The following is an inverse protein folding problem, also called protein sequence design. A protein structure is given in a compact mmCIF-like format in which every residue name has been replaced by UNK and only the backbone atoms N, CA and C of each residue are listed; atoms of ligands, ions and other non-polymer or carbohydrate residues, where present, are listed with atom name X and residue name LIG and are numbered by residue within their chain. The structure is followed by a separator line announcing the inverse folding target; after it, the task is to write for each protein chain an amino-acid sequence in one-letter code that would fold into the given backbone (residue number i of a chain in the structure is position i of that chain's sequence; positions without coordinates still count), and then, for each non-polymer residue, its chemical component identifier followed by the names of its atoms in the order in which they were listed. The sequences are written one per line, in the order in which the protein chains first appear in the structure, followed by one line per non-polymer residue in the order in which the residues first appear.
data_IF_364964657652
#
_entry.id   IF_364964657652
#
_cell.length_a   1.000
_cell.length_b   1.000
_cell.length_c   1.000
_cell.angle_alpha   90.00
_cell.angle_beta   90.00
_cell.angle_gamma   90.00
#
_symmetry.space_group_name_H-M   'P 1'
#
loop_
_entity.id
_entity.type
_entity.pdbx_description
1 polymer ?
#
# COMPACT_ATOMS: atom_id res chain seq x y z
N UNK A 1 -8.02 3.78 -7.99
CA UNK A 1 -8.63 3.21 -6.61
C UNK A 1 -8.04 2.36 -6.15
N UNK A 2 -7.29 2.32 -5.28
CA UNK A 2 -6.33 1.17 -4.33
C UNK A 2 -7.98 -0.22 -3.89
N UNK A 3 -8.34 -0.78 -4.79
CA UNK A 3 -9.38 -2.25 -5.02
C UNK A 3 -9.42 -2.89 -3.73
N UNK A 4 -8.21 -3.87 -3.14
CA UNK A 4 -7.96 -4.29 -2.83
C UNK A 4 -7.88 -3.82 -1.08
N UNK A 5 -7.32 -2.59 -0.62
CA UNK A 5 -7.61 -1.88 0.65
C UNK A 5 -9.49 -1.87 0.87
N UNK A 6 -10.30 -1.03 -0.13
CA UNK A 6 -11.55 -0.93 -0.28
C UNK A 6 -12.46 -2.77 0.09
N UNK A 7 -11.77 -3.56 -0.45
CA UNK A 7 -12.13 -5.06 -0.12
C UNK A 7 -12.16 -5.63 1.30
N UNK A 8 -10.63 -5.07 1.89
CA UNK A 8 -10.58 -5.49 2.90
C UNK A 8 -11.26 -4.94 4.06
N UNK A 9 -11.71 -3.72 3.97
CA UNK A 9 -12.99 -3.05 4.47
C UNK A 9 -14.24 -3.66 4.54
N UNK A 10 -14.32 -3.89 3.67
CA UNK A 10 -15.89 -4.22 3.42
C UNK A 10 -16.19 -5.65 3.84
N UNK A 11 -14.81 -6.60 4.01
CA UNK A 11 -15.04 -8.04 4.52
C UNK A 11 -15.28 -7.67 5.46
N UNK A 12 -14.50 -7.15 6.71
CA UNK A 12 -14.68 -6.82 8.13
C UNK A 12 -16.08 -5.90 8.07
N UNK A 13 -16.70 -5.72 7.15
CA UNK A 13 -18.11 -4.76 7.71
C UNK A 13 -17.96 -3.19 8.43
N UNK A 14 -16.71 -2.42 7.91
CA UNK A 14 -16.00 -1.16 8.77
C UNK A 14 -16.26 -0.21 7.11
N UNK A 15 -16.56 0.71 8.18
CA UNK A 15 -16.81 2.17 7.62
C UNK A 15 -15.48 3.27 7.44
N UNK A 16 -15.15 3.89 6.55
CA UNK A 16 -13.94 4.17 6.29
C UNK A 16 -13.33 5.54 8.16
N UNK A 17 -14.30 5.78 8.06
CA UNK A 17 -14.46 6.32 9.21
C UNK A 17 -13.79 5.50 10.89
N UNK A 18 -14.59 4.47 10.80
CA UNK A 18 -14.10 3.34 11.92
C UNK A 18 -12.78 2.60 12.04
N UNK A 19 -12.18 2.42 10.66
CA UNK A 19 -10.88 2.49 9.80
C UNK A 19 -9.73 3.03 10.58
N UNK A 20 -10.43 4.76 10.22
CA UNK A 20 -9.70 5.66 10.80
C UNK A 20 -9.50 5.82 12.01
N UNK A 21 -10.31 5.55 12.61
CA UNK A 21 -10.31 5.35 14.10
C UNK A 21 -9.65 4.54 15.26
N UNK A 22 -9.57 3.48 14.63
CA UNK A 22 -9.32 1.88 15.02
C UNK A 22 -7.36 2.59 14.91
N UNK A 23 -7.12 3.15 13.62
CA UNK A 23 -5.89 3.42 13.00
C UNK A 23 -4.91 5.02 13.76
N UNK A 24 -6.22 5.38 14.13
CA UNK A 24 -5.61 6.92 14.70
C UNK A 24 -5.16 8.15 13.66
N UNK A 25 -5.87 7.63 12.64
CA UNK A 25 -6.09 8.61 11.38
C UNK A 25 -7.44 9.51 11.04
N UNK A 26 -7.45 10.44 10.39
CA UNK A 26 -8.35 10.79 9.91
C UNK A 26 -9.34 10.17 8.57
N UNK A 27 -10.75 10.46 8.71
CA UNK A 27 -11.43 9.58 7.40
C UNK A 27 -11.07 9.86 6.16
N UNK A 28 -10.81 11.54 5.94
CA UNK A 28 -9.92 12.11 4.84
C UNK A 28 -9.42 11.06 4.61
N UNK A 29 -7.94 10.84 5.24
CA UNK A 29 -6.82 10.34 4.95
C UNK A 29 -7.32 8.84 4.27
N UNK A 30 -7.88 8.16 5.40
CA UNK A 30 -8.64 6.91 4.56
C UNK A 30 -8.99 7.02 3.21
N UNK A 31 -9.68 7.37 3.25
CA UNK A 31 -10.86 7.99 1.82
C UNK A 31 -9.73 8.23 0.73
N UNK A 32 -8.54 8.93 0.71
CA UNK A 32 -7.55 9.52 -0.20
C UNK A 32 -6.65 8.24 -0.23
N UNK A 33 -6.81 7.28 0.71
CA UNK A 33 -5.58 5.74 0.71
C UNK A 33 -6.03 5.35 -0.57
N UNK A 34 -7.73 4.89 -0.20
CA UNK A 34 -8.47 4.14 -1.13
C UNK A 34 -8.83 4.74 -2.47
N UNK A 35 -8.94 5.93 -2.59
CA UNK A 35 -8.65 6.25 -3.91
C UNK A 35 -7.24 6.44 -4.88
N UNK A 36 -6.41 6.82 -3.56
CA UNK A 36 -4.67 6.55 -4.50
C UNK A 36 -4.66 8.02 -4.77
N UNK A 37 -5.22 8.97 -3.79
CA UNK A 37 -5.17 10.50 -4.48
C UNK A 37 -4.04 10.75 -3.10
N UNK A 38 -3.36 10.24 -1.91
CA UNK A 38 -2.87 10.03 -0.95
C UNK A 38 -1.42 8.72 -1.03
N UNK A 39 -0.07 9.10 -0.86
CA UNK A 39 0.89 8.13 -0.74
C UNK A 39 0.68 7.56 1.21
N UNK A 40 0.57 6.63 1.30
CA UNK A 40 1.10 5.73 3.21
C UNK A 40 2.37 7.01 3.71
N UNK A 41 3.07 6.80 4.60
CA UNK A 41 4.32 6.69 5.09
C UNK A 41 4.08 5.17 5.52
N UNK A 42 5.80 4.69 5.45
CA UNK A 42 6.06 3.61 6.21
C UNK A 42 4.98 3.12 7.45
N UNK A 43 4.78 3.83 8.31
CA UNK A 43 3.55 3.95 9.55
C UNK A 43 3.06 3.41 9.36
N UNK A 44 2.38 3.93 8.41
CA UNK A 44 0.83 4.06 8.15
C UNK A 44 0.58 2.28 7.12
N UNK A 45 1.94 2.26 6.14
CA UNK A 45 1.66 0.77 5.45
C UNK A 45 1.79 0.24 6.86
N UNK A 46 2.57 -0.16 7.60
CA UNK A 46 2.57 -1.48 8.51
C UNK A 46 1.45 -1.71 9.45
N UNK A 47 0.68 -0.67 9.90
CA UNK A 47 -0.43 -0.35 10.29
C UNK A 47 -1.29 -1.01 9.43
N UNK A 48 -2.13 -0.92 8.28
CA UNK A 48 -2.60 -1.25 7.78
C UNK A 48 -2.28 -2.66 7.28
N UNK A 49 -1.13 -3.39 7.36
CA UNK A 49 -0.79 -4.46 6.52
C UNK A 49 -1.25 -5.35 7.85
N UNK A 50 -0.77 -5.05 9.35
CA UNK A 50 -0.90 -5.54 10.93
C UNK A 50 -2.82 -5.23 11.10
N UNK A 51 -3.23 -4.31 10.45
CA UNK A 51 -4.99 -4.49 10.65
C UNK A 51 -4.98 -5.49 9.86
N UNK A 52 -5.25 -5.50 8.83
CA UNK A 52 -5.57 -6.55 7.49
C UNK A 52 -5.18 -8.14 7.69
N UNK A 53 -3.85 -8.34 7.81
CA UNK A 53 -3.09 -9.09 7.72
C UNK A 53 -3.02 -9.69 6.61
N UNK A 54 -2.78 -8.24 5.87
CA UNK A 54 -2.55 -8.52 4.26
C UNK A 54 -1.23 -7.68 3.96
N UNK A 55 -0.40 -8.12 3.48
CA UNK A 55 1.26 -7.56 3.15
C UNK A 55 0.49 -5.83 2.24
N UNK A 56 1.86 -5.11 3.09
CA UNK A 56 1.63 -3.98 2.22
C UNK A 56 1.73 -4.01 0.68
N UNK A 57 2.55 -4.60 0.31
CA UNK A 57 2.24 -4.96 -1.41
C UNK A 57 1.64 -5.00 -2.21
N UNK A 58 0.21 -5.49 -1.60
CA UNK A 58 -0.90 -6.34 -1.75
C UNK A 58 -1.80 -5.04 -1.67
N UNK A 59 -1.76 -4.54 -0.66
CA UNK A 59 -3.08 -3.65 -0.41
C UNK A 59 -2.45 -2.09 -0.82
N UNK A 60 -1.56 -2.10 -1.60
CA UNK A 60 -0.41 -0.46 -2.47
C UNK A 60 0.15 -1.33 -3.38
N UNK A 61 -0.25 -2.18 -4.47
CA UNK A 61 0.54 -2.64 -5.47
C UNK A 61 0.94 -1.18 -6.55
N UNK A 62 0.10 -0.30 -6.85
CA UNK A 62 0.37 1.12 -7.12
C UNK A 62 1.92 1.90 -6.60
N UNK A 63 2.47 1.84 -5.70
CA UNK A 63 3.57 2.08 -4.68
C UNK A 63 4.58 1.37 -5.30
N UNK A 64 4.03 -0.21 -5.74
CA UNK A 64 5.50 -0.77 -5.52
C UNK A 64 5.81 -1.54 -6.87
N UNK A 65 4.93 -1.21 -7.90
CA UNK A 65 5.29 -1.56 -9.13
C UNK A 65 5.96 0.18 -9.47
N UNK A 66 7.23 -0.11 -9.07
CA UNK A 66 8.55 0.83 -9.75
C UNK A 66 8.83 -0.84 -10.56
N UNK A 67 9.18 -0.48 -11.50
CA UNK A 67 9.35 -1.71 -12.28
C UNK A 67 11.39 -2.15 -11.58
N UNK A 68 11.00 -3.27 -11.88
CA UNK A 68 12.28 -4.02 -11.55
C UNK A 68 13.02 -3.86 -13.38
N UNK A 69 13.45 -3.07 -13.31
CA UNK A 69 14.06 -2.16 -14.88
C UNK A 69 15.72 -2.16 -13.81
N UNK A 70 16.04 -3.03 -12.87
CA UNK A 70 17.59 -2.98 -12.88
C UNK A 70 18.11 -4.05 -14.40
N UNK A 71 18.10 -3.40 -14.80
CA UNK A 71 19.22 -3.04 -16.36
C UNK A 71 20.26 -4.01 -15.86
N UNK A 72 20.29 -5.18 -15.72
CA UNK A 72 21.72 -5.41 -15.30
C UNK A 72 22.89 -4.64 -16.32
N UNK A 73 23.26 -4.76 -15.25
CA UNK A 73 24.63 -3.95 -16.07
C UNK A 73 24.97 -5.32 -16.37
N UNK A 74 25.22 -5.76 -17.41
CA UNK A 74 25.97 -6.38 -18.16
C UNK A 74 27.50 -5.91 -17.86
N UNK A 75 28.06 -6.58 -17.11
CA UNK A 75 29.45 -5.92 -17.18
C UNK A 75 29.69 -6.62 -17.87
N UNK A 76 30.56 -6.40 -19.60
CA UNK A 76 31.31 -7.68 -20.13
C UNK A 76 32.67 -7.17 -19.23
N UNK A 77 33.16 -8.04 -18.59
CA UNK A 77 34.92 -8.40 -18.18
C UNK A 77 35.12 -8.86 -19.61
N UNK A 78 35.97 -7.44 -19.58
CA UNK A 78 36.70 -7.78 -20.85
C UNK A 78 37.97 -8.84 -20.75
N UNK A 79 38.30 -9.66 -21.19
CA UNK A 79 39.57 -10.98 -20.90
C UNK A 79 40.65 -10.39 -21.30
N UNK A 80 41.16 -9.83 -21.27
CA UNK A 80 42.83 -9.70 -20.61
C UNK A 80 43.81 -9.76 -19.70
#
# INVERSE_FOLDING_TARGET
MRIRLVQERHLRNLTQKQVADILGVSEVYIRKLEKGDANPGRKTMLKLEIFYGVRDRELFPDIFKVDFDTKCIEGEMPLS
#
